data_IF_217949020277
#
_entry.id   IF_217949020277
#
_cell.length_a   1.000
_cell.length_b   1.000
_cell.length_c   1.000
_cell.angle_alpha   90.00
_cell.angle_beta   90.00
_cell.angle_gamma   90.00
#
_symmetry.space_group_name_H-M   'P 1'
#
loop_
_entity.id
_entity.type
_entity.pdbx_description
1 polymer ?
#
# COMPACT_ATOMS: atom_id res chain seq x y z
N UNK A 1 11.14 18.92 0.37
CA UNK A 1 10.66 17.45 0.30
C UNK A 1 10.46 16.73 1.86
N UNK A 2 10.33 15.82 1.90
CA UNK A 2 10.29 14.68 3.13
C UNK A 2 11.22 13.86 2.11
N UNK A 3 11.87 13.16 2.73
CA UNK A 3 12.87 11.61 2.34
C UNK A 3 12.04 11.23 2.22
N UNK A 4 11.54 10.11 1.14
CA UNK A 4 11.18 8.46 1.15
C UNK A 4 12.04 7.35 0.91
N UNK A 5 11.90 6.35 1.49
CA UNK A 5 12.61 5.36 1.63
C UNK A 5 11.33 4.19 1.22
N UNK A 6 12.22 3.47 -0.35
CA UNK A 6 11.46 2.64 -1.20
C UNK A 6 12.18 1.19 -0.71
N UNK A 7 10.89 0.00 -0.25
CA UNK A 7 11.28 -1.20 -0.24
C UNK A 7 10.48 -1.98 -1.01
N UNK A 8 10.77 -2.96 -1.39
CA UNK A 8 10.17 -4.16 -1.92
C UNK A 8 9.73 -4.79 -1.12
N UNK A 9 8.54 -5.69 -0.97
CA UNK A 9 7.57 -6.43 -0.09
C UNK A 9 7.32 -7.63 -0.53
N UNK A 10 7.38 -8.46 -0.37
CA UNK A 10 6.23 -9.76 -0.82
C UNK A 10 4.83 -9.41 -0.05
N UNK A 11 3.71 -9.60 -1.00
CA UNK A 11 2.25 -9.32 -0.37
C UNK A 11 2.03 -10.14 0.58
N UNK A 12 2.64 -11.55 0.59
CA UNK A 12 2.36 -12.63 1.52
C UNK A 12 3.01 -12.36 3.34
N UNK A 13 3.84 -10.81 2.98
CA UNK A 13 4.34 -10.76 4.52
C UNK A 13 3.43 -9.42 4.62
N UNK A 14 2.70 -8.71 4.20
CA UNK A 14 2.14 -7.83 4.60
C UNK A 14 0.59 -8.00 5.38
N UNK A 15 0.81 -7.25 6.35
CA UNK A 15 -0.21 -7.12 7.73
C UNK A 15 -1.28 -6.29 7.04
N UNK A 16 -2.53 -7.00 7.75
CA UNK A 16 -3.91 -6.59 7.52
C UNK A 16 -3.60 -4.98 7.58
N UNK A 17 -3.43 -4.50 8.70
CA UNK A 17 -2.89 -2.86 8.66
C UNK A 17 -2.08 -2.08 7.67
N UNK A 18 -1.16 -2.54 7.35
CA UNK A 18 -0.68 -2.00 5.86
C UNK A 18 -1.22 -2.19 5.35
N UNK A 19 -2.11 -3.12 4.68
CA UNK A 19 -3.37 -3.37 3.08
C UNK A 19 -4.50 -1.85 3.40
N UNK A 20 -4.95 -1.75 4.60
CA UNK A 20 -5.73 -0.64 5.03
C UNK A 20 -4.79 0.22 4.71
N UNK A 21 -3.60 0.85 5.54
CA UNK A 21 -3.12 2.02 5.12
C UNK A 21 -2.80 2.08 3.52
N UNK A 22 -2.79 1.42 2.62
CA UNK A 22 -2.53 1.04 1.20
C UNK A 22 -3.79 1.62 0.68
N UNK A 23 -4.96 1.02 1.19
CA UNK A 23 -5.89 1.29 0.55
C UNK A 23 -6.44 2.75 0.53
N UNK A 24 -6.14 3.23 1.95
CA UNK A 24 -6.90 4.69 2.74
C UNK A 24 -5.72 5.63 1.39
N UNK A 25 -4.58 5.11 1.10
CA UNK A 25 -4.10 6.03 0.17
C UNK A 25 -4.34 5.99 -1.56
N UNK A 26 -5.02 4.49 -1.44
CA UNK A 26 -5.23 4.44 -3.26
C UNK A 26 -6.83 4.76 -3.45
N UNK A 27 -7.53 5.09 -2.31
CA UNK A 27 -8.90 5.79 -2.58
C UNK A 27 -8.61 7.31 -2.47
N UNK A 28 -7.77 7.58 -1.84
CA UNK A 28 -7.95 9.35 -1.99
C UNK A 28 -7.08 9.68 -3.44
N UNK A 29 -6.71 8.91 -4.67
CA UNK A 29 -6.36 9.20 -5.52
C UNK A 29 -7.54 8.68 -6.27
N UNK A 30 -8.00 7.66 -6.35
CA UNK A 30 -8.97 6.61 -7.33
C UNK A 30 -10.42 6.60 -6.18
N UNK A 31 -11.56 7.60 -7.35
CA UNK A 31 -12.75 7.25 -6.77
C UNK A 31 -13.42 6.10 -7.44
N UNK A 32 -14.57 5.59 -6.25
CA UNK A 32 -15.15 4.48 -6.43
C UNK A 32 -14.59 3.52 -6.74
N UNK A 33 -13.73 2.88 -6.02
CA UNK A 33 -13.09 1.43 -5.54
C UNK A 33 -13.47 1.11 -4.22
N UNK A 34 -14.25 -0.35 -4.32
CA UNK A 34 -14.41 -1.00 -3.03
C UNK A 34 -12.82 -1.56 -2.51
N UNK A 35 -12.80 -1.48 -1.09
CA UNK A 35 -11.61 -2.69 -0.09
C UNK A 35 -11.44 -3.43 -0.71
N UNK A 36 -12.28 -4.71 -0.51
CA UNK A 36 -12.72 -5.78 -1.36
C UNK A 36 -12.18 -5.74 -2.59
N UNK A 37 -12.06 -5.44 -3.52
CA UNK A 37 -11.72 -5.51 -4.99
C UNK A 37 -9.93 -4.86 -5.30
N UNK A 38 -10.03 -3.86 -4.37
CA UNK A 38 -8.42 -3.60 -4.26
C UNK A 38 -7.61 -4.61 -3.53
N UNK A 39 -7.91 -5.73 -1.88
CA UNK A 39 -7.41 -6.22 -1.50
C UNK A 39 -7.38 -7.70 -2.71
N UNK A 40 -8.26 -7.86 -3.71
CA UNK A 40 -8.37 -8.70 -4.60
C UNK A 40 -7.46 -8.87 -5.81
N UNK A 41 -7.06 -7.37 -6.21
CA UNK A 41 -6.11 -6.99 -6.86
C UNK A 41 -4.56 -7.31 -6.64
N UNK A 42 -4.42 -6.95 -4.79
CA UNK A 42 -3.55 -6.65 -4.71
C UNK A 42 -2.88 -8.53 -4.13
N UNK A 43 -3.90 -9.49 -3.83
CA UNK A 43 -3.89 -10.91 -3.94
C UNK A 43 -3.37 -11.32 -4.96
N UNK A 44 -3.78 -10.97 -5.98
CA UNK A 44 -2.61 -11.64 -7.17
C UNK A 44 -1.90 -11.10 -7.72
N UNK A 45 -0.80 -10.34 -6.94
CA UNK A 45 0.71 -9.25 -6.50
C UNK A 45 1.17 -10.27 -6.45
N UNK A 46 2.66 -10.54 -6.40
CA UNK A 46 3.50 -11.20 -5.81
C UNK A 46 4.34 -10.35 -4.71
N UNK A 47 4.51 -9.34 -5.29
CA UNK A 47 5.53 -7.86 -4.73
C UNK A 47 4.66 -7.19 -4.82
N UNK A 48 5.09 -5.37 -4.14
CA UNK A 48 5.05 -4.27 -4.18
C UNK A 48 6.20 -3.17 -3.95
N UNK A 49 6.13 -2.87 -4.51
CA UNK A 49 7.17 -1.36 -3.85
C UNK A 49 6.33 -0.32 -2.87
N UNK A 50 6.84 -0.20 -1.85
CA UNK A 50 6.26 0.52 -0.94
C UNK A 50 7.05 1.69 -0.07
N UNK A 51 6.49 3.07 -0.60
CA UNK A 51 7.21 4.12 -0.09
C UNK A 51 6.74 4.24 1.22
N UNK A 52 7.75 5.04 2.33
CA UNK A 52 7.49 5.46 3.26
C UNK A 52 8.51 6.99 3.94
N UNK A 53 7.81 7.62 4.57
CA UNK A 53 8.99 8.58 5.15
C UNK A 53 9.31 8.39 6.37
N UNK A 54 10.32 9.21 6.78
CA UNK A 54 10.87 9.04 8.14
C UNK A 54 10.45 8.24 9.28
N UNK A 55 9.22 8.86 9.43
CA UNK A 55 8.64 8.23 10.29
C UNK A 55 8.08 6.82 10.08
N UNK A 56 8.14 6.22 9.09
CA UNK A 56 7.56 4.58 8.38
C UNK A 56 6.14 4.91 8.32
N UNK A 57 5.74 6.37 8.19
CA UNK A 57 4.33 6.51 7.34
C UNK A 57 4.44 5.56 5.73
N UNK A 58 3.45 5.34 5.70
CA UNK A 58 3.13 4.66 4.04
C UNK A 58 2.53 6.28 3.13
N UNK A 59 3.23 6.40 1.96
CA UNK A 59 3.08 7.78 1.06
C UNK A 59 2.84 7.16 0.23
N UNK A 60 3.02 5.87 -0.59
CA UNK A 60 2.73 5.35 -1.85
C UNK A 60 3.49 3.70 -1.98
#
# INVERSE_FOLDING_TARGET
MADLYSSIEKVTRLTALVKGDMFALYDKYYDATSENLFLKDLSDKQWVVILRDKSGRLKG
#
